data_IF_101640777542
#
_entry.id   IF_101640777542
#
_cell.length_a   1.000
_cell.length_b   1.000
_cell.length_c   1.000
_cell.angle_alpha   90.00
_cell.angle_beta   90.00
_cell.angle_gamma   90.00
#
_symmetry.space_group_name_H-M   'P 1'
#
loop_
_entity.id
_entity.type
_entity.pdbx_description
1 polymer ?
#
# COMPACT_ATOMS: atom_id res chain seq x y z
N UNK A 1 -19.75 2.46 0.76
CA UNK A 1 -19.09 3.52 0.78
C UNK A 1 -18.30 3.30 2.00
N UNK A 2 -17.42 2.33 2.36
CA UNK A 2 -17.00 1.89 3.77
C UNK A 2 -15.81 3.06 4.09
N UNK A 3 -16.02 3.21 5.98
CA UNK A 3 -15.14 3.88 6.06
C UNK A 3 -13.30 3.26 6.90
N UNK A 4 -12.64 3.81 6.29
CA UNK A 4 -11.59 3.31 6.86
C UNK A 4 -10.63 4.12 8.04
N UNK A 5 -9.84 3.75 8.87
CA UNK A 5 -8.79 4.61 9.69
C UNK A 5 -7.62 3.93 8.71
N UNK A 6 -7.00 4.62 8.34
CA UNK A 6 -5.40 4.17 7.60
C UNK A 6 -4.46 4.42 8.43
N UNK A 7 -3.25 4.04 9.21
CA UNK A 7 -2.52 4.62 10.21
C UNK A 7 -1.47 3.64 9.47
N UNK A 8 0.11 4.64 9.30
CA UNK A 8 1.19 4.24 9.01
C UNK A 8 2.42 5.10 8.21
N UNK A 9 3.66 4.46 7.64
CA UNK A 9 4.29 5.39 7.26
C UNK A 9 3.75 5.89 5.77
N UNK A 10 4.18 7.58 5.75
CA UNK A 10 4.05 8.73 4.98
C UNK A 10 5.53 9.13 4.62
N UNK A 11 6.46 9.19 3.54
CA UNK A 11 7.43 9.46 3.66
C UNK A 11 7.78 10.53 2.21
N UNK A 12 8.75 11.44 1.77
CA UNK A 12 8.97 12.28 1.26
C UNK A 12 9.70 11.01 0.30
N UNK A 13 9.41 11.39 -1.15
CA UNK A 13 9.46 10.41 -2.04
C UNK A 13 10.87 10.91 -3.61
N UNK A 14 11.43 10.51 -3.77
CA UNK A 14 12.16 10.66 -4.78
C UNK A 14 12.92 9.79 -5.39
N UNK A 15 12.36 9.94 -6.92
CA UNK A 15 12.25 9.24 -8.01
C UNK A 15 13.29 9.45 -8.91
N UNK A 16 13.91 8.25 -9.16
CA UNK A 16 15.31 8.43 -10.13
C UNK A 16 15.37 7.79 -10.94
N UNK A 17 15.01 8.22 -12.44
CA UNK A 17 14.95 7.57 -13.39
C UNK A 17 16.68 7.67 -13.99
N UNK A 18 17.49 6.21 -13.94
CA UNK A 18 18.92 6.17 -14.66
C UNK A 18 19.23 5.47 -15.71
N UNK A 19 20.39 5.59 -16.32
CA UNK A 19 20.76 4.87 -17.50
C UNK A 19 20.67 3.14 -16.91
N UNK A 20 21.56 2.83 -16.47
CA UNK A 20 21.60 1.69 -16.07
C UNK A 20 21.65 1.24 -14.44
N UNK A 21 21.44 0.24 -13.74
CA UNK A 21 21.73 -0.44 -12.47
C UNK A 21 22.70 -1.40 -12.38
N UNK A 22 23.81 -1.55 -12.01
CA UNK A 22 24.37 -0.55 -11.11
C UNK A 22 24.83 0.37 -11.72
N UNK A 23 24.49 1.17 -11.53
CA UNK A 23 24.93 2.61 -12.01
C UNK A 23 27.04 3.15 -11.91
N UNK A 24 27.08 3.71 -13.15
CA UNK A 24 28.76 4.06 -13.61
C UNK A 24 28.67 5.33 -12.94
N UNK A 25 29.70 5.45 -12.17
CA UNK A 25 29.97 6.45 -11.71
C UNK A 25 30.30 7.66 -13.29
N UNK A 26 29.38 8.95 -12.91
CA UNK A 26 29.86 9.79 -13.76
C UNK A 26 29.53 11.25 -12.76
N UNK A 27 30.84 11.92 -12.98
CA UNK A 27 30.70 13.61 -11.95
C UNK A 27 29.53 14.03 -12.06
N UNK A 28 28.61 14.02 -13.36
CA UNK A 28 27.52 14.82 -13.45
C UNK A 28 26.66 14.33 -14.61
N UNK A 29 25.69 14.14 -14.25
CA UNK A 29 24.26 13.48 -15.13
C UNK A 29 23.14 14.54 -15.21
N UNK A 30 23.07 15.09 -16.10
CA UNK A 30 21.62 15.89 -16.76
C UNK A 30 20.71 15.28 -17.55
N UNK A 31 19.77 14.87 -17.46
CA UNK A 31 18.31 14.41 -18.44
C UNK A 31 17.08 15.36 -17.50
N UNK A 32 16.63 15.89 -18.77
CA UNK A 32 15.22 16.12 -18.45
C UNK A 32 14.14 15.58 -17.95
N UNK A 33 13.62 15.89 -17.07
CA UNK A 33 12.19 14.84 -16.28
C UNK A 33 12.37 13.31 -16.29
N UNK A 34 14.16 13.69 -15.53
CA UNK A 34 14.70 12.17 -15.01
C UNK A 34 14.59 12.56 -12.78
N UNK A 35 13.94 13.03 -12.33
CA UNK A 35 13.66 13.37 -11.19
C UNK A 35 12.41 14.07 -10.97
N UNK A 36 11.58 12.99 -9.69
CA UNK A 36 10.56 13.40 -9.51
C UNK A 36 10.25 13.11 -8.09
N UNK A 37 9.36 14.42 -7.86
CA UNK A 37 9.73 14.28 -6.06
C UNK A 37 7.81 14.51 -5.36
N UNK A 38 7.78 13.34 -4.63
CA UNK A 38 6.50 13.69 -4.28
C UNK A 38 6.21 13.41 -2.74
N UNK A 39 4.54 13.04 -1.37
CA UNK A 39 4.87 12.48 -1.09
C UNK A 39 4.13 11.24 -1.59
N UNK A 40 4.69 10.57 -0.56
CA UNK A 40 4.05 8.84 -0.58
C UNK A 40 4.12 7.99 0.92
N UNK A 41 4.32 6.51 0.93
CA UNK A 41 4.11 5.61 1.96
C UNK A 41 3.54 4.74 1.71
N UNK A 42 3.63 3.85 2.48
CA UNK A 42 2.03 2.96 2.53
C UNK A 42 0.72 3.87 3.06
N UNK A 43 0.43 4.02 4.13
CA UNK A 43 -0.54 5.05 4.60
C UNK A 43 -1.46 5.99 4.01
N UNK A 44 0.03 6.86 2.96
CA UNK A 44 -0.74 7.85 2.24
C UNK A 44 -1.62 7.42 1.00
N UNK A 45 -0.40 6.22 0.54
CA UNK A 45 -1.07 5.67 -1.28
C UNK A 45 -2.40 4.62 -1.20
N UNK A 46 -2.33 4.22 0.25
CA UNK A 46 -3.21 3.46 0.66
C UNK A 46 -4.78 4.62 0.90
N UNK A 47 -4.51 5.27 1.57
CA UNK A 47 -5.66 6.20 1.82
C UNK A 47 -6.14 7.06 0.60
N UNK A 48 -5.17 7.58 -0.35
CA UNK A 48 -5.27 7.67 -1.14
C UNK A 48 -5.91 6.76 -2.18
N UNK A 49 -5.88 5.59 -2.58
CA UNK A 49 -6.67 4.82 -3.60
C UNK A 49 -8.09 4.62 -2.89
N UNK A 50 -8.13 4.12 -1.56
CA UNK A 50 -9.38 4.33 -1.26
C UNK A 50 -9.87 5.39 -0.92
N UNK A 51 -10.00 6.69 -1.39
CA UNK A 51 -10.38 7.76 -1.54
C UNK A 51 -10.69 7.93 -2.92
N UNK A 52 -9.60 7.42 -4.37
CA UNK A 52 -10.61 7.45 -5.48
C UNK A 52 -11.48 6.35 -5.57
N UNK A 53 -11.39 5.75 -5.13
CA UNK A 53 -12.40 4.16 -4.97
C UNK A 53 -13.76 5.01 -4.70
N UNK A 54 -13.53 5.94 -3.51
CA UNK A 54 -14.85 6.15 -3.32
C UNK A 54 -15.43 5.67 -1.30
N UNK A 55 -14.26 5.57 -1.15
CA UNK A 55 -14.58 5.44 0.28
C UNK A 55 -13.85 6.82 1.57
N UNK A 56 -14.67 6.88 2.38
CA UNK A 56 -13.97 7.63 3.55
C UNK A 56 -12.96 7.04 4.31
N UNK A 57 -12.17 7.79 4.46
CA UNK A 57 -10.78 7.86 5.29
C UNK A 57 -10.65 8.59 6.13
N UNK A 58 -9.61 7.98 7.71
CA UNK A 58 -9.50 8.55 8.38
C UNK A 58 -7.78 8.47 7.92
N UNK A 59 -7.19 9.60 7.58
CA UNK A 59 -6.05 9.12 7.32
C UNK A 59 -4.72 9.58 8.26
N UNK A 60 -4.21 9.00 9.16
CA UNK A 60 -3.16 8.97 9.87
C UNK A 60 -1.98 8.79 10.27
N UNK A 61 -0.99 9.24 10.52
CA UNK A 61 0.28 9.50 10.35
C UNK A 61 1.60 10.16 11.28
N UNK A 62 2.44 9.99 10.80
CA UNK A 62 3.51 11.24 11.95
C UNK A 62 4.74 11.58 10.97
N UNK A 63 5.07 13.03 10.88
CA UNK A 63 5.60 13.78 10.26
C UNK A 63 6.87 14.94 10.39
N UNK A 64 7.55 15.35 10.27
CA UNK A 64 8.49 16.23 10.87
C UNK A 64 7.61 17.52 11.30
N UNK A 65 8.46 17.95 12.67
CA UNK A 65 7.69 19.24 12.89
C UNK A 65 7.80 20.36 12.06
N UNK A 66 8.72 20.25 10.95
CA UNK A 66 8.17 21.39 9.96
C UNK A 66 8.16 21.33 8.86
N UNK A 67 7.28 20.21 8.55
CA UNK A 67 6.73 19.63 7.04
C UNK A 67 5.89 20.42 6.46
N UNK A 68 5.93 20.80 5.28
CA UNK A 68 4.86 21.41 4.81
C UNK A 68 4.07 20.76 4.37
N UNK A 69 2.64 20.54 4.76
CA UNK A 69 1.41 19.50 4.56
C UNK A 69 0.81 19.51 3.52
N UNK A 70 1.24 21.32 2.42
CA UNK A 70 0.88 21.25 0.98
C UNK A 70 1.41 20.23 0.29
N UNK A 71 2.24 19.50 0.73
CA UNK A 71 3.20 18.54 -0.43
C UNK A 71 2.11 17.40 -0.55
N UNK A 72 1.23 16.95 0.77
CA UNK A 72 0.02 16.15 0.77
C UNK A 72 -0.89 15.99 -0.38
N UNK A 73 -0.98 17.52 -0.67
CA UNK A 73 -2.65 18.04 -0.97
C UNK A 73 -1.98 18.49 -2.67
N UNK A 74 -1.16 18.99 -3.45
CA UNK A 74 -0.66 19.87 -4.20
C UNK A 74 -2.04 20.35 -5.14
N UNK A 75 -2.06 21.34 -5.45
CA UNK A 75 -3.16 21.85 -6.13
C UNK A 75 -3.70 21.45 -7.20
N UNK A 76 -2.82 20.84 -7.92
CA UNK A 76 -3.54 20.15 -9.40
C UNK A 76 -3.95 18.64 -9.17
N UNK A 77 -4.23 18.28 -7.48
CA UNK A 77 -4.49 17.17 -7.34
C UNK A 77 -6.21 16.89 -6.83
N UNK A 78 -7.00 16.06 -8.07
CA UNK A 78 -8.46 15.86 -7.85
C UNK A 78 -9.12 14.99 -6.61
N UNK A 79 -8.05 14.44 -6.20
CA UNK A 79 -8.82 13.58 -4.25
C UNK A 79 -7.73 13.78 -3.24
N UNK A 80 -8.41 14.55 -2.70
CA UNK A 80 -7.33 15.20 -1.25
C UNK A 80 -7.70 14.59 -0.22
N UNK A 81 -6.77 14.16 0.79
CA UNK A 81 -6.68 13.81 1.96
C UNK A 81 -7.00 15.01 3.05
N UNK A 82 -7.67 14.51 4.06
CA UNK A 82 -7.49 15.58 5.30
C UNK A 82 -6.24 15.07 6.00
N UNK A 83 -5.68 16.29 6.45
CA UNK A 83 -4.36 16.56 7.53
C UNK A 83 -4.95 16.86 8.94
N UNK A 84 -5.89 16.56 8.93
CA UNK A 84 -6.15 16.33 10.63
C UNK A 84 -5.87 15.56 11.23
N UNK A 85 -5.18 14.33 10.99
CA UNK A 85 -4.54 13.36 11.75
C UNK A 85 -3.30 13.10 11.43
N UNK A 86 -2.54 14.12 10.70
CA UNK A 86 -1.13 14.15 10.51
C UNK A 86 -0.39 15.12 11.36
N UNK A 87 0.04 14.19 12.52
CA UNK A 87 1.08 15.14 13.42
C UNK A 87 2.08 15.28 12.82
N UNK A 88 2.70 16.59 12.94
CA UNK A 88 4.03 16.94 13.41
C UNK A 88 5.01 17.06 14.26
N UNK A 89 5.36 15.58 14.78
CA UNK A 89 5.89 15.27 15.69
C UNK A 89 7.04 14.85 16.12
N UNK A 90 7.55 14.49 15.10
CA UNK A 90 8.78 13.96 14.74
C UNK A 90 10.15 14.94 14.45
N UNK A 91 11.36 14.40 14.20
CA UNK A 91 12.04 15.58 13.77
C UNK A 91 12.24 16.03 12.31
N UNK A 92 12.07 14.83 11.63
CA UNK A 92 12.01 14.93 10.22
C UNK A 92 11.17 13.75 9.66
N UNK A 93 10.34 13.89 8.50
CA UNK A 93 9.94 13.35 7.91
C UNK A 93 10.73 12.34 7.04
N UNK A 94 10.19 10.67 7.41
CA UNK A 94 10.79 9.80 6.61
C UNK A 94 11.06 9.66 5.31
N UNK A 95 11.98 9.89 3.99
CA UNK A 95 12.82 9.59 3.19
C UNK A 95 12.98 8.61 2.26
N UNK A 96 12.56 8.69 1.23
CA UNK A 96 12.73 7.48 -0.15
C UNK A 96 13.61 7.89 -1.22
N UNK A 97 14.27 7.48 -1.48
CA UNK A 97 14.79 7.36 -2.85
C UNK A 97 14.79 6.39 -3.87
N UNK A 98 14.51 6.10 -4.41
CA UNK A 98 14.07 4.82 -5.23
C UNK A 98 14.87 5.17 -6.81
N UNK A 99 15.45 4.35 -6.94
CA UNK A 99 16.48 4.66 -8.83
C UNK A 99 15.42 3.50 -9.33
N UNK A 100 15.43 3.87 -10.64
CA UNK A 100 15.16 2.67 -11.63
C UNK A 100 15.64 3.19 -13.41
N UNK A 101 15.84 1.62 -14.06
CA UNK A 101 16.54 2.03 -15.18
C UNK A 101 14.57 1.81 -16.47
N UNK A 102 15.47 2.03 -17.43
CA UNK A 102 14.74 1.13 -18.62
C UNK A 102 14.51 -0.14 -18.65
N UNK A 103 15.31 -0.85 -17.81
CA UNK A 103 14.80 -2.24 -17.86
C UNK A 103 13.98 -2.69 -16.93
N UNK A 104 13.77 -2.15 -15.85
CA UNK A 104 12.41 -1.87 -14.88
C UNK A 104 13.78 -2.70 -13.43
N UNK A 105 14.90 -2.48 -13.46
CA UNK A 105 15.84 -2.42 -12.60
C UNK A 105 15.18 -1.59 -11.41
N UNK A 106 15.37 -1.61 -10.38
CA UNK A 106 14.85 -0.44 -9.05
C UNK A 106 15.98 -1.16 -8.03
N UNK A 107 16.45 0.07 -7.63
CA UNK A 107 17.16 0.18 -5.94
C UNK A 107 16.37 1.23 -5.22
N UNK A 108 16.23 0.72 -3.70
CA UNK A 108 15.67 1.61 -3.12
C UNK A 108 16.54 2.17 -1.68
N UNK A 109 16.35 3.18 -1.33
CA UNK A 109 17.17 3.80 -0.29
C UNK A 109 16.27 4.16 0.98
N UNK A 110 16.09 3.96 1.98
CA UNK A 110 15.06 4.19 2.68
C UNK A 110 15.64 4.71 4.02
N UNK A 111 15.14 5.75 4.49
CA UNK A 111 15.64 6.50 5.82
C UNK A 111 13.84 6.94 6.65
N UNK A 112 13.36 5.72 7.76
CA UNK A 112 12.74 6.07 8.29
C UNK A 112 12.89 6.73 9.43
N UNK A 113 14.04 7.64 9.63
CA UNK A 113 14.36 9.13 10.49
C UNK A 113 13.78 7.96 12.03
N UNK A 114 12.86 8.98 12.80
CA UNK A 114 12.39 8.96 14.36
C UNK A 114 10.71 8.06 14.47
N UNK A 115 10.67 7.49 12.92
CA UNK A 115 9.01 7.07 13.11
C UNK A 115 8.98 5.89 13.82
N UNK A 116 10.17 4.82 14.15
CA UNK A 116 9.81 4.18 14.88
C UNK A 116 9.67 4.34 16.92
N UNK A 117 10.36 5.56 16.90
CA UNK A 117 9.97 5.97 18.18
C UNK A 117 9.27 6.82 18.74
N UNK A 118 8.22 7.01 17.90
CA UNK A 118 6.86 8.17 18.07
C UNK A 118 6.04 7.49 18.22
N UNK A 119 4.95 8.16 19.16
CA UNK A 119 4.16 7.93 19.66
C UNK A 119 2.71 8.62 19.13
N UNK A 120 1.85 7.98 19.20
CA UNK A 120 0.78 8.66 18.05
C UNK A 120 -0.68 8.92 19.50
N UNK A 121 -0.96 10.29 19.23
CA UNK A 121 -1.74 10.37 20.33
C UNK A 121 -3.55 9.78 20.06
N UNK A 122 -3.50 8.40 20.88
CA UNK A 122 -4.76 7.74 20.76
C UNK A 122 -6.18 8.35 21.38
N UNK A 123 -6.14 9.39 22.03
CA UNK A 123 -7.12 10.31 22.04
C UNK A 123 -7.83 10.74 20.88
N UNK A 124 -7.36 10.91 19.63
CA UNK A 124 -7.77 11.24 18.34
C UNK A 124 -8.61 10.38 17.93
N UNK A 125 -8.04 9.13 18.55
CA UNK A 125 -8.47 7.89 17.07
C UNK A 125 -10.03 7.10 18.00
N UNK A 126 -9.53 6.98 19.48
CA UNK A 126 -10.61 6.37 20.21
C UNK A 126 -12.12 7.06 19.74
N UNK A 127 -12.40 7.93 19.41
CA UNK A 127 -13.94 8.27 18.78
C UNK A 127 -14.17 7.88 17.22
N UNK A 128 -13.26 7.98 16.78
CA UNK A 128 -13.54 7.56 14.83
C UNK A 128 -13.63 5.73 15.21
N UNK A 129 -12.95 5.09 16.16
CA UNK A 129 -13.04 3.14 15.84
C UNK A 129 -14.49 2.91 15.64
N UNK A 130 -15.43 3.20 17.03
CA UNK A 130 -17.08 2.71 16.55
C UNK A 130 -17.32 2.93 14.68
N UNK A 131 -16.96 4.29 14.61
CA UNK A 131 -17.67 4.57 13.37
C UNK A 131 -16.94 4.00 11.89
N UNK A 132 -15.73 3.04 12.24
CA UNK A 132 -14.63 2.59 11.26
C UNK A 132 -15.27 1.41 10.78
N UNK A 133 -15.63 0.71 9.32
CA UNK A 133 -15.39 -0.31 9.20
C UNK A 133 -14.31 -1.33 9.08
N UNK A 134 -13.04 -1.14 8.81
CA UNK A 134 -12.02 -1.38 8.93
C UNK A 134 -11.00 -0.73 9.46
N UNK A 135 -9.85 -0.84 10.10
CA UNK A 135 -8.76 -0.36 10.21
C UNK A 135 -7.47 -0.73 9.12
N UNK A 136 -6.65 -0.11 8.47
CA UNK A 136 -5.38 -0.48 7.83
C UNK A 136 -4.26 -0.21 8.38
N UNK A 137 -3.17 -1.15 8.70
CA UNK A 137 -1.81 -0.71 8.77
C UNK A 137 -0.70 -0.71 8.61
N UNK A 138 0.18 0.20 8.80
CA UNK A 138 1.52 -0.30 8.49
C UNK A 138 2.33 -0.69 9.92
N UNK A 139 3.10 -1.42 9.71
CA UNK A 139 4.16 -2.20 10.60
C UNK A 139 5.23 -1.61 11.28
N UNK A 140 4.36 -0.43 11.99
CA UNK A 140 5.64 0.49 12.43
C UNK A 140 5.10 0.59 13.82
N UNK A 141 5.96 1.25 14.80
CA UNK A 141 5.87 1.57 16.65
C UNK A 141 4.52 1.90 16.63
N UNK A 142 4.63 3.20 15.99
CA UNK A 142 3.29 3.81 16.76
C UNK A 142 1.71 3.23 16.05
N UNK A 143 1.75 2.44 15.00
CA UNK A 143 0.59 1.58 15.00
C UNK A 143 -0.09 0.54 15.96
N UNK A 144 1.00 0.17 16.71
CA UNK A 144 0.79 -0.79 17.53
C UNK A 144 -0.49 -0.56 18.48
N UNK A 145 -0.64 0.75 18.86
CA UNK A 145 -1.73 1.21 19.94
C UNK A 145 -3.22 1.21 19.67
N UNK A 146 -3.30 0.96 18.25
CA UNK A 146 -4.75 0.82 16.82
C UNK A 146 -4.98 -0.47 17.46
N UNK A 147 -3.82 -1.83 16.99
CA UNK A 147 -4.30 -2.69 17.24
C UNK A 147 -5.09 -3.58 18.54
N UNK A 148 -4.78 -2.98 19.78
CA UNK A 148 -6.01 -3.18 20.98
C UNK A 148 -7.17 -2.37 20.29
N UNK A 149 -7.04 -1.51 19.90
CA UNK A 149 -8.33 -0.31 19.54
C UNK A 149 -9.19 -1.51 18.36
N UNK A 150 -8.31 -1.73 17.67
CA UNK A 150 -9.31 -3.03 16.70
C UNK A 150 -9.51 -3.89 17.00
N UNK A 151 -8.92 -4.68 18.32
CA UNK A 151 -9.14 -5.59 19.08
C UNK A 151 -10.74 -6.13 19.79
N UNK A 152 -10.38 -4.68 20.42
CA UNK A 152 -11.44 -4.25 21.86
C UNK A 152 -12.39 -4.00 21.21
N UNK A 153 -12.72 -3.40 20.05
CA UNK A 153 -14.13 -3.19 19.35
C UNK A 153 -14.33 -3.72 18.35
N UNK A 154 -13.66 -5.06 18.04
CA UNK A 154 -14.26 -5.92 17.10
C UNK A 154 -14.41 -5.45 15.67
N UNK A 155 -12.62 -4.72 15.05
CA UNK A 155 -13.26 -4.36 13.97
C UNK A 155 -11.97 -5.18 13.11
N UNK A 156 -12.09 -4.95 11.81
CA UNK A 156 -11.28 -5.93 11.11
C UNK A 156 -10.01 -5.06 10.85
N UNK A 157 -9.05 -6.06 11.01
CA UNK A 157 -7.22 -5.59 11.12
C UNK A 157 -6.98 -6.00 9.33
N UNK A 158 -6.46 -5.28 8.65
CA UNK A 158 -5.70 -5.59 7.55
C UNK A 158 -4.16 -4.80 7.79
N UNK A 159 -3.29 -5.42 7.91
CA UNK A 159 -1.63 -4.82 7.85
C UNK A 159 -1.28 -5.39 6.62
N UNK A 160 -0.36 -4.54 6.42
CA UNK A 160 0.61 -4.67 5.28
C UNK A 160 2.12 -4.40 5.96
N UNK A 161 2.69 -5.65 5.88
CA UNK A 161 3.93 -5.65 6.28
C UNK A 161 4.92 -5.20 4.81
N UNK A 162 5.40 -4.18 5.15
CA UNK A 162 6.42 -3.42 4.86
C UNK A 162 7.56 -4.17 4.99
N UNK A 163 8.68 -4.79 3.90
CA UNK A 163 10.04 -5.56 3.91
C UNK A 163 10.16 -6.65 4.65
N UNK A 164 8.66 -7.61 5.02
CA UNK A 164 9.10 -8.74 5.47
C UNK A 164 10.65 -9.08 5.63
N UNK A 165 11.31 -9.71 6.61
CA UNK A 165 12.16 -10.46 6.86
C UNK A 165 12.54 -11.90 8.25
N UNK A 166 12.84 -12.61 8.00
CA UNK A 166 12.50 -13.90 9.29
C UNK A 166 13.54 -13.28 10.41
N UNK A 167 14.19 -12.55 10.22
CA UNK A 167 15.05 -12.10 11.21
C UNK A 167 14.23 -11.08 11.87
N UNK A 168 12.92 -10.55 11.39
CA UNK A 168 12.48 -9.49 11.98
C UNK A 168 10.61 -10.05 12.20
N UNK A 169 11.15 -11.35 12.38
CA UNK A 169 9.37 -11.63 12.34
C UNK A 169 9.07 -11.69 13.64
N UNK A 170 10.03 -11.28 14.91
CA UNK A 170 9.44 -10.97 16.49
C UNK A 170 8.82 -10.17 16.24
N UNK A 171 9.74 -8.91 15.50
CA UNK A 171 9.21 -7.33 15.71
C UNK A 171 7.63 -7.36 15.03
N UNK A 172 7.20 -8.18 14.16
CA UNK A 172 6.36 -7.79 13.29
C UNK A 172 4.77 -9.01 14.01
N UNK A 173 5.21 -10.00 15.15
CA UNK A 173 4.42 -10.71 15.85
C UNK A 173 3.13 -10.01 16.47
N UNK A 174 3.01 -9.22 17.12
CA UNK A 174 1.68 -8.34 17.41
C UNK A 174 0.92 -8.09 15.94
N UNK A 175 1.66 -7.57 15.03
CA UNK A 175 0.43 -7.18 13.92
C UNK A 175 0.10 -8.79 13.29
N UNK A 176 1.24 -9.47 12.95
CA UNK A 176 0.71 -10.62 12.00
C UNK A 176 -0.25 -11.55 12.97
N UNK A 177 -0.35 -11.68 14.32
CA UNK A 177 -1.23 -12.05 15.31
C UNK A 177 -2.88 -11.73 14.95
N UNK A 178 -2.82 -10.40 14.50
CA UNK A 178 -4.40 -9.97 15.43
C UNK A 178 -4.66 -9.27 14.04
N UNK A 179 -3.92 -9.73 13.05
CA UNK A 179 -4.66 -9.42 11.44
C UNK A 179 -5.51 -10.12 10.72
N UNK A 180 -6.70 -9.56 11.05
CA UNK A 180 -7.50 -10.64 9.79
C UNK A 180 -7.00 -10.45 8.64
N UNK A 181 -6.60 -9.42 7.95
CA UNK A 181 -5.88 -9.58 6.60
C UNK A 181 -4.63 -8.87 6.40
N UNK A 182 -3.89 -10.23 5.25
CA UNK A 182 -2.00 -9.81 5.86
C UNK A 182 -1.42 -9.83 4.25
N UNK A 183 -0.85 -8.81 4.15
CA UNK A 183 -0.09 -8.25 2.82
C UNK A 183 1.51 -8.16 2.76
N UNK A 184 1.82 -8.89 2.14
CA UNK A 184 3.88 -9.26 1.92
C UNK A 184 3.78 -8.86 0.77
N UNK A 185 4.92 -8.32 0.39
CA UNK A 185 5.35 -8.32 -1.23
C UNK A 185 6.82 -9.78 -0.97
N UNK A 186 7.10 -9.93 -2.00
CA UNK A 186 7.97 -11.46 -2.37
C UNK A 186 9.48 -11.00 -2.33
N UNK A 187 9.60 -9.43 -2.22
CA UNK A 187 11.13 -8.98 -2.98
C UNK A 187 11.83 -9.48 -1.79
N UNK A 188 11.46 -9.81 -0.25
CA UNK A 188 12.32 -10.01 0.23
C UNK A 188 12.12 -11.26 1.09
N UNK A 189 11.84 -12.56 0.38
CA UNK A 189 11.29 -13.67 0.85
C UNK A 189 12.04 -14.47 -0.28
N UNK A 190 12.42 -15.43 0.33
CA UNK A 190 13.46 -16.32 0.14
C UNK A 190 12.95 -17.49 0.14
N UNK A 191 11.69 -17.69 0.61
CA UNK A 191 10.87 -19.28 0.71
C UNK A 191 9.88 -19.63 -0.67
N UNK A 192 9.89 -20.35 -1.18
CA UNK A 192 8.72 -20.89 -1.84
C UNK A 192 7.71 -20.39 -1.73
N UNK A 193 7.06 -19.52 -2.69
CA UNK A 193 5.96 -18.48 -2.40
C UNK A 193 4.24 -19.20 -1.76
N UNK A 194 4.28 -20.30 -2.22
CA UNK A 194 3.37 -20.91 -1.82
C UNK A 194 3.72 -21.77 -0.51
N UNK A 195 4.54 -22.35 0.44
CA UNK A 195 5.30 -22.75 1.33
C UNK A 195 5.06 -21.53 2.02
N UNK A 196 5.60 -20.08 1.70
CA UNK A 196 5.91 -18.99 2.94
C UNK A 196 3.84 -18.85 3.47
N UNK A 197 2.88 -18.81 2.25
CA UNK A 197 1.78 -18.13 2.53
C UNK A 197 1.28 -19.16 3.32
N UNK A 198 1.52 -20.54 3.47
CA UNK A 198 0.95 -22.02 4.35
C UNK A 198 1.31 -21.92 5.63
N UNK A 199 2.52 -21.32 5.85
CA UNK A 199 3.33 -21.78 6.79
C UNK A 199 2.57 -19.99 7.48
N UNK A 200 2.66 -18.86 7.03
CA UNK A 200 2.02 -17.64 7.86
C UNK A 200 0.28 -18.17 8.06
N UNK A 201 -0.16 -18.72 7.08
CA UNK A 201 -1.63 -19.20 7.41
C UNK A 201 -1.80 -20.30 8.60
N UNK A 202 -1.23 -20.95 8.87
CA UNK A 202 -1.01 -21.72 10.08
C UNK A 202 -0.56 -21.33 11.09
N UNK A 203 0.53 -20.41 11.26
CA UNK A 203 1.14 -19.79 12.09
C UNK A 203 0.17 -18.47 12.85
N UNK A 204 -0.40 -17.69 12.14
CA UNK A 204 -0.72 -16.61 12.77
C UNK A 204 -2.64 -16.82 12.28
N UNK A 205 -3.09 -17.75 11.54
CA UNK A 205 -4.49 -18.09 10.98
C UNK A 205 -5.32 -16.48 10.69
N UNK A 206 -4.84 -15.85 10.07
CA UNK A 206 -5.39 -14.56 9.68
C UNK A 206 -6.81 -15.09 8.59
N UNK A 207 -7.93 -14.09 8.14
CA UNK A 207 -9.26 -14.66 7.39
C UNK A 207 -8.30 -14.76 5.75
N UNK A 208 -7.68 -13.47 5.27
CA UNK A 208 -6.64 -13.77 4.37
C UNK A 208 -5.53 -13.26 4.31
N UNK A 209 -4.98 -13.65 3.55
CA UNK A 209 -3.26 -13.05 2.91
C UNK A 209 -2.99 -13.01 1.61
N UNK A 210 -2.38 -12.38 0.83
CA UNK A 210 -2.34 -11.52 -0.04
C UNK A 210 -0.68 -11.53 -0.38
N UNK A 211 0.17 -12.19 -1.31
CA UNK A 211 1.56 -12.45 -1.02
C UNK A 211 1.28 -11.44 -2.61
N UNK A 212 2.07 -10.57 -2.99
CA UNK A 212 2.22 -9.73 -4.38
C UNK A 212 3.39 -9.96 -4.80
N UNK A 213 3.83 -10.26 -6.04
CA UNK A 213 4.82 -11.35 -6.84
C UNK A 213 5.09 -10.02 -7.61
N UNK A 214 4.72 -9.02 -7.65
CA UNK A 214 5.15 -7.74 -9.12
C UNK A 214 4.55 -8.43 -10.09
N UNK A 215 5.81 -8.25 -11.29
CA UNK A 215 5.15 -8.61 -12.85
C UNK A 215 4.40 -9.89 -13.10
N UNK A 216 4.60 -11.24 -11.88
CA UNK A 216 4.33 -12.32 -11.78
C UNK A 216 3.01 -12.14 -11.10
N UNK A 217 2.09 -11.21 -10.57
CA UNK A 217 0.43 -11.04 -10.18
C UNK A 217 0.28 -11.45 -8.71
N UNK A 218 0.05 -12.48 -7.80
CA UNK A 218 -0.61 -12.07 -6.49
C UNK A 218 -0.60 -13.63 -6.36
N UNK A 219 -0.18 -14.28 -4.82
CA UNK A 219 -0.70 -15.16 -4.31
C UNK A 219 -1.89 -14.93 -3.48
N UNK A 220 -3.26 -15.47 -2.98
CA UNK A 220 -4.42 -15.31 -2.66
C UNK A 220 -4.11 -16.62 -1.75
N UNK A 221 -4.46 -16.55 -0.22
CA UNK A 221 -5.02 -17.31 0.78
C UNK A 221 -5.94 -16.70 1.31
N UNK A 222 -7.39 -17.94 1.27
CA UNK A 222 -8.55 -17.38 1.50
C UNK A 222 -9.23 -18.61 2.74
N UNK A 223 -8.88 -18.12 4.03
CA UNK A 223 -9.13 -19.49 5.40
C UNK A 223 -10.70 -19.76 4.90
N UNK A 224 -11.85 -18.91 4.39
CA UNK A 224 -13.28 -18.72 4.92
C UNK A 224 -13.66 -19.85 3.29
N UNK A 225 -12.81 -19.98 2.62
CA UNK A 225 -13.30 -20.41 1.59
C UNK A 225 -12.30 -21.52 1.14
N UNK A 226 -11.47 -21.91 1.87
CA UNK A 226 -10.40 -23.00 1.78
C UNK A 226 -9.64 -23.17 0.83
N UNK A 227 -8.94 -22.36 -0.20
CA UNK A 227 -8.17 -22.23 -1.38
C UNK A 227 -6.64 -21.57 -0.75
N UNK A 228 -5.90 -21.63 -1.53
CA UNK A 228 -4.33 -20.81 -2.00
C UNK A 228 -4.37 -20.98 -3.52
N UNK A 229 -4.68 -19.62 -4.58
CA UNK A 229 -4.51 -19.54 -5.43
C UNK A 229 -3.63 -18.02 -6.29
N UNK A 230 -3.00 -18.26 -7.02
CA UNK A 230 -1.89 -17.38 -7.93
C UNK A 230 -3.06 -17.01 -8.92
N UNK A 231 -2.78 -15.67 -8.92
CA UNK A 231 -3.21 -14.55 -10.22
C UNK A 231 -2.16 -14.23 -10.90
N UNK A 232 -2.60 -14.29 -12.45
CA UNK A 232 -1.80 -13.53 -13.11
C UNK A 232 -1.56 -12.03 -13.02
N UNK A 233 -0.40 -11.21 -13.36
CA UNK A 233 -0.12 -9.69 -13.57
C UNK A 233 -1.53 -9.33 -14.74
N UNK A 234 -2.33 -8.48 -14.41
CA UNK A 234 -2.49 -7.94 -15.54
C UNK A 234 -2.33 -6.99 -16.48
N UNK A 235 -1.99 -7.19 -17.54
CA UNK A 235 -1.04 -6.13 -18.53
C UNK A 235 -1.98 -5.62 -19.29
N UNK A 236 -1.96 -3.89 -18.68
CA UNK A 236 -3.04 -2.71 -20.00
C UNK A 236 -2.19 -2.00 -20.37
N UNK A 237 -1.34 -1.45 -19.24
CA UNK A 237 -0.70 0.15 -20.03
C UNK A 237 1.08 -0.39 -20.21
N UNK A 238 2.10 0.34 -20.86
CA UNK A 238 3.21 0.50 -20.82
C UNK A 238 3.73 0.92 -19.36
N UNK A 239 4.30 0.39 -18.63
CA UNK A 239 5.03 0.25 -17.32
C UNK A 239 6.14 1.80 -17.40
N UNK A 240 5.36 2.50 -16.80
CA UNK A 240 6.48 4.04 -16.28
C UNK A 240 7.41 3.42 -14.94
N UNK A 241 6.68 2.67 -14.17
CA UNK A 241 7.54 2.60 -13.32
C UNK A 241 6.65 1.72 -12.04
N UNK A 242 6.88 0.41 -11.26
CA UNK A 242 6.07 -0.28 -10.35
C UNK A 242 6.23 0.28 -8.93
N UNK A 243 6.67 1.53 -8.95
CA UNK A 243 6.64 2.14 -7.43
C UNK A 243 5.00 2.19 -6.84
N UNK A 244 4.66 2.17 -6.02
CA UNK A 244 3.23 1.90 -5.57
C UNK A 244 2.25 1.17 -5.96
N UNK A 245 2.47 0.05 -6.87
CA UNK A 245 2.05 -0.72 -6.84
C UNK A 245 1.51 -2.13 -5.77
N UNK A 246 1.56 -2.61 -4.76
CA UNK A 246 1.13 -2.97 -3.83
C UNK A 246 0.58 -2.39 -3.44
N UNK A 247 0.33 -1.04 -3.12
CA UNK A 247 -0.66 -0.34 -2.16
C UNK A 247 -1.47 -0.21 -2.90
N UNK A 248 -1.66 0.31 -4.08
CA UNK A 248 -3.13 0.31 -4.67
C UNK A 248 -3.46 -1.16 -5.00
N UNK A 249 -2.34 -2.53 -4.88
CA UNK A 249 -3.40 -3.85 -5.15
C UNK A 249 -4.03 -3.39 -3.52
N UNK A 250 -3.24 -3.69 -2.77
CA UNK A 250 -3.88 -3.86 -1.17
C UNK A 250 -5.30 -2.77 -0.76
N UNK A 251 -5.16 -1.79 -1.53
CA UNK A 251 -6.02 -0.55 -1.12
C UNK A 251 -7.47 -0.96 -1.76
N UNK A 252 -7.21 -1.45 -3.58
CA UNK A 252 -8.82 -1.88 -4.04
C UNK A 252 -9.03 -3.22 -3.59
N UNK A 253 -8.23 -4.08 -3.15
CA UNK A 253 -8.79 -5.16 -2.47
C UNK A 253 -9.97 -5.12 -0.98
N UNK A 254 -8.64 -4.33 -0.07
CA UNK A 254 -9.71 -3.47 0.80
C UNK A 254 -11.47 -3.49 0.41
N UNK A 255 -11.15 -2.37 -0.33
CA UNK A 255 -12.39 -1.85 -1.13
C UNK A 255 -13.51 -2.92 -1.56
N UNK A 256 -13.07 -3.49 -2.36
CA UNK A 256 -13.98 -4.84 -3.19
C UNK A 256 -14.57 -5.66 -1.84
N UNK A 257 -13.34 -6.01 -0.90
CA UNK A 257 -13.90 -7.53 -0.10
C UNK A 257 -14.50 -6.67 0.61
N UNK A 258 -14.61 -5.01 1.77
CA UNK A 258 -15.55 -5.20 2.41
C UNK A 258 -16.70 -4.99 1.62
N UNK A 259 -17.43 -4.29 0.33
CA UNK A 259 -18.27 -4.36 -0.18
C UNK A 259 -19.09 -5.47 -0.84
N UNK A 260 -18.12 -6.77 -0.83
CA UNK A 260 -18.65 -7.86 -1.51
C UNK A 260 -18.73 -9.44 -0.73
N UNK A 261 -17.23 -9.30 0.40
CA UNK A 261 -17.13 -10.21 0.66
C UNK A 261 -16.64 -12.02 -0.05
N UNK A 262 -16.32 -11.21 -1.30
CA UNK A 262 -15.49 -11.95 -2.35
C UNK A 262 -14.08 -11.68 -2.54
N UNK A 263 -13.17 -12.40 -2.31
CA UNK A 263 -11.77 -12.56 -2.16
C UNK A 263 -11.35 -12.71 -3.78
N UNK A 264 -12.25 -13.51 -4.28
CA UNK A 264 -11.55 -13.90 -5.77
C UNK A 264 -12.07 -12.39 -6.84
N UNK A 265 -13.01 -12.14 -6.40
CA UNK A 265 -13.32 -10.72 -7.47
C UNK A 265 -12.80 -9.41 -6.79
N UNK A 266 -12.46 -9.23 -5.88
CA UNK A 266 -11.60 -8.32 -5.33
C UNK A 266 -9.96 -8.36 -5.37
N UNK A 267 -9.32 -9.34 -5.45
CA UNK A 267 -7.92 -9.64 -6.00
C UNK A 267 -7.75 -9.35 -7.47
N UNK A 268 -9.24 -9.91 -8.28
CA UNK A 268 -9.23 -9.31 -9.79
C UNK A 268 -9.18 -8.21 -10.01
N UNK A 269 -10.48 -7.27 -9.16
CA UNK A 269 -10.24 -5.84 -9.53
C UNK A 269 -8.91 -5.25 -8.82
N UNK A 270 -8.10 -5.94 -7.99
CA UNK A 270 -7.04 -5.07 -7.55
C UNK A 270 -5.89 -5.29 -8.45
N UNK A 271 -5.75 -6.68 -9.08
CA UNK A 271 -4.85 -6.11 -9.77
C UNK A 271 -4.69 -5.70 -11.33
N UNK A 272 -5.87 -5.34 -11.54
CA UNK A 272 -6.49 -4.48 -12.95
C UNK A 272 -5.88 -3.33 -12.08
N UNK A 273 -6.84 -2.72 -11.14
CA UNK A 273 -6.47 -1.56 -10.78
C UNK A 273 -4.77 -0.93 -10.46
N UNK A 274 -4.25 -2.18 -9.63
CA UNK A 274 -2.60 -1.82 -9.93
C UNK A 274 -1.95 -2.12 -11.35
N UNK A 275 -2.29 -2.41 -12.29
CA UNK A 275 -2.09 -2.90 -13.59
C UNK A 275 -1.93 -1.53 -13.88
N UNK A 276 -3.32 -0.61 -13.74
CA UNK A 276 -2.96 0.96 -14.58
C UNK A 276 -2.42 1.85 -13.60
N UNK A 277 -2.48 1.63 -12.26
CA UNK A 277 -1.72 2.50 -11.51
C UNK A 277 0.32 2.66 -11.89
N UNK A 278 0.69 1.63 -12.53
CA UNK A 278 2.33 1.33 -12.97
C UNK A 278 2.47 2.14 -14.46
N UNK A 279 1.11 1.97 -14.99
CA UNK A 279 1.34 3.24 -15.86
C UNK A 279 1.10 5.02 -15.64
N UNK A 280 2.13 5.25 -14.75
CA UNK A 280 2.04 6.66 -14.21
C UNK A 280 3.01 6.92 -13.58
N UNK A 281 3.87 7.96 -13.25
CA UNK A 281 5.42 8.11 -12.61
C UNK A 281 4.66 8.87 -11.07
N UNK A 282 5.11 8.38 -10.27
CA UNK A 282 5.08 8.54 -8.67
C UNK A 282 4.26 7.16 -7.99
N UNK A 283 4.48 7.19 -6.59
CA UNK A 283 3.76 6.18 -6.18
C UNK A 283 2.14 6.14 -6.08
N UNK A 284 1.98 7.40 -5.99
CA UNK A 284 0.28 8.29 -5.27
C UNK A 284 -0.07 8.81 -6.64
N UNK A 285 0.06 8.17 -8.06
CA UNK A 285 -0.66 8.62 -9.01
C UNK A 285 -1.12 7.64 -10.09
N UNK A 286 -2.44 7.19 -10.94
CA UNK A 286 -2.90 6.71 -11.73
C UNK A 286 -3.85 5.56 -11.11
N UNK A 287 -4.42 6.20 -10.01
CA UNK A 287 -5.43 5.80 -9.23
C UNK A 287 -6.91 6.03 -10.06
N UNK A 288 -7.70 4.83 -9.88
CA UNK A 288 -8.63 5.45 -10.80
C UNK A 288 -10.08 5.31 -9.84
N UNK A 289 -11.37 5.30 -10.54
CA UNK A 289 -12.17 5.90 -9.65
C UNK A 289 -13.41 4.60 -9.58
N UNK A 290 -14.12 3.58 -8.66
CA UNK A 290 -14.50 2.79 -9.18
C UNK A 290 -15.32 2.66 -10.25
N UNK A 291 -15.53 3.55 -10.74
CA UNK A 291 -16.50 3.64 -12.42
C UNK A 291 -15.34 3.27 -13.36
N UNK A 292 -14.55 4.11 -13.32
CA UNK A 292 -13.16 3.58 -14.28
C UNK A 292 -12.91 2.82 -14.45
N UNK A 293 -13.01 1.96 -13.12
CA UNK A 293 -11.90 0.34 -12.88
C UNK A 293 -12.99 -0.91 -13.18
N UNK A 294 -14.71 -0.30 -13.42
CA UNK A 294 -15.78 -1.47 -13.33
C UNK A 294 -15.38 -1.56 -15.18
N UNK A 295 -15.29 0.06 -16.12
CA UNK A 295 -15.47 0.11 -17.59
C UNK A 295 -14.15 -0.54 -18.24
N UNK A 296 -13.00 -0.15 -17.13
CA UNK A 296 -11.92 -1.11 -18.08
C UNK A 296 -12.44 -2.85 -17.41
N UNK A 297 -12.74 -3.24 -16.28
CA UNK A 297 -12.89 -5.00 -16.06
C UNK A 297 -13.71 -5.24 -17.25
N UNK A 298 -15.00 -4.50 -17.52
CA UNK A 298 -16.00 -5.12 -18.78
C UNK A 298 -14.81 -4.91 -19.79
N UNK A 299 -14.10 -4.08 -20.62
CA UNK A 299 -13.08 -4.65 -21.73
C UNK A 299 -12.53 -5.58 -21.73
N UNK A 300 -11.76 -5.97 -20.87
CA UNK A 300 -10.92 -6.56 -20.65
C UNK A 300 -11.52 -8.17 -20.82
N UNK A 301 -11.91 -8.27 -19.85
CA UNK A 301 -12.94 -9.49 -19.65
C UNK A 301 -14.32 -10.19 -20.35
N UNK A 302 -15.41 -8.68 -20.47
CA UNK A 302 -16.22 -9.15 -21.56
C UNK A 302 -16.36 -7.89 -22.49
N UNK A 303 -15.40 -8.35 -23.75
CA UNK A 303 -15.18 -7.76 -24.61
C UNK A 303 -16.34 -7.64 -25.70
N UNK A 304 -17.28 -8.95 -25.84
CA UNK A 304 -18.11 -8.67 -26.56
C UNK A 304 -19.68 -7.76 -26.28
N UNK A 305 -19.51 -7.30 -24.91
CA UNK A 305 -20.69 -6.42 -24.44
C UNK A 305 -20.40 -5.21 -24.77
N UNK A 306 -19.43 -4.79 -25.19
CA UNK A 306 -18.79 -3.26 -25.34
C UNK A 306 -19.14 -2.51 -26.65
N UNK A 307 -20.17 -3.60 -27.40
CA UNK A 307 -20.92 -2.91 -28.89
C UNK A 307 -21.96 -2.36 -28.50
#
# INVERSE_FOLDING_TARGET
MSKFIVAGITQLETIVKVKEIPIKYEPYTGERDSIYISAGGDAFNESLALKWLGDEVEFMTVVGENEDLSIFNPANRKVTLSTEYVLPIIKETPKEILLYDARRKAQRFEDLKDIRDADYNMMLVDPLVPKCDMMVLSNVNFCRPFIARAVDNNKKLAVKIHSFKRDKEIYNEDFLKNANILYFNDNSIDEEPYEFVKEMAGKYDPEIIILGQGENGAIIYDKNKDFTVHYDAVNTKQVVNNAGAGNALFACFLHYYLKTADSKLSIHKALLFASNKIGYMGTSNGFMTEEQLEQWDNLIWNPRGAR
#
